data_IF_193787884195
#
_entry.id   IF_193787884195
#
_cell.length_a   1.000
_cell.length_b   1.000
_cell.length_c   1.000
_cell.angle_alpha   90.00
_cell.angle_beta   90.00
_cell.angle_gamma   90.00
#
_symmetry.space_group_name_H-M   'P 1'
#
loop_
_entity.id
_entity.type
_entity.pdbx_description
1 polymer ?
#
# COMPACT_ATOMS: atom_id res chain seq x y z
N UNK A 1 6.48 52.26 -44.24
CA UNK A 1 6.34 50.62 -43.97
C UNK A 1 6.52 50.04 -42.43
N UNK A 2 4.94 50.34 -41.95
CA UNK A 2 4.45 50.05 -40.77
C UNK A 2 4.46 48.62 -40.63
N UNK A 3 4.92 48.00 -39.44
CA UNK A 3 5.29 46.66 -39.08
C UNK A 3 4.24 46.61 -38.22
N UNK A 4 2.89 46.00 -38.76
CA UNK A 4 1.57 44.98 -37.81
C UNK A 4 2.26 43.72 -36.85
N UNK A 5 2.37 44.22 -35.64
CA UNK A 5 2.45 43.15 -34.63
C UNK A 5 1.55 42.23 -34.64
N UNK A 6 1.19 41.58 -34.54
CA UNK A 6 0.18 40.47 -34.70
C UNK A 6 0.38 39.61 -33.28
N UNK A 7 -0.67 39.72 -32.31
CA UNK A 7 -0.38 39.43 -30.88
C UNK A 7 -1.50 38.50 -31.02
N UNK A 8 -0.55 37.12 -31.03
CA UNK A 8 -1.56 35.95 -30.63
C UNK A 8 -1.60 35.20 -28.79
N UNK A 9 -3.33 35.70 -29.03
CA UNK A 9 -3.67 35.52 -27.77
C UNK A 9 -3.89 33.82 -27.60
N UNK A 10 -2.82 33.14 -26.71
CA UNK A 10 -2.88 31.85 -26.48
C UNK A 10 -4.11 31.63 -25.22
N UNK A 11 -5.48 31.27 -25.60
CA UNK A 11 -6.01 30.97 -24.94
C UNK A 11 -5.98 29.59 -24.26
N UNK A 12 -5.22 29.43 -23.14
CA UNK A 12 -5.17 28.31 -22.38
C UNK A 12 -6.24 27.72 -21.27
N UNK A 13 -7.03 27.21 -22.82
CA UNK A 13 -8.81 26.17 -22.05
C UNK A 13 -7.61 25.38 -20.67
N UNK A 14 -7.97 25.61 -19.62
CA UNK A 14 -7.72 25.24 -18.16
C UNK A 14 -8.88 23.68 -18.17
N UNK A 15 -8.63 22.73 -18.96
CA UNK A 15 -9.70 21.29 -18.59
C UNK A 15 -9.75 21.48 -17.43
N UNK A 16 -10.68 21.33 -16.81
CA UNK A 16 -11.49 21.47 -15.55
C UNK A 16 -11.88 20.10 -15.38
N UNK A 17 -10.90 19.04 -14.46
CA UNK A 17 -11.95 17.81 -14.90
C UNK A 17 -13.53 17.66 -14.71
N UNK A 18 -13.86 17.31 -15.19
CA UNK A 18 -15.94 16.96 -15.47
C UNK A 18 -15.74 15.62 -14.43
N UNK A 19 -16.05 16.22 -13.59
CA UNK A 19 -16.25 15.20 -12.58
C UNK A 19 -18.00 14.74 -12.93
N UNK A 20 -17.89 13.95 -12.81
CA UNK A 20 -19.46 13.03 -13.82
C UNK A 20 -20.00 13.50 -11.99
N UNK A 21 -21.18 13.92 -12.43
CA UNK A 21 -21.91 15.04 -10.96
C UNK A 21 -22.46 13.04 -10.12
N UNK A 22 -21.74 12.77 -8.90
CA UNK A 22 -22.32 11.90 -8.48
C UNK A 22 -23.54 11.55 -8.17
N UNK A 23 -24.27 10.31 -8.18
CA UNK A 23 -26.21 10.06 -8.22
C UNK A 23 -26.75 10.42 -7.06
N UNK A 24 -25.65 10.18 -6.07
CA UNK A 24 -26.22 10.75 -4.21
C UNK A 24 -25.55 11.80 -3.34
N UNK A 25 -26.00 12.68 -3.03
CA UNK A 25 -25.05 13.56 -2.23
C UNK A 25 -26.03 13.52 -1.15
N UNK A 26 -24.75 13.39 0.11
CA UNK A 26 -25.05 13.19 1.28
C UNK A 26 -24.77 14.87 2.34
N UNK A 27 -25.13 15.69 2.58
CA UNK A 27 -24.57 16.79 3.79
C UNK A 27 -25.01 16.24 5.38
N UNK A 28 -24.04 16.15 5.55
CA UNK A 28 -24.16 15.81 7.40
C UNK A 28 -23.99 17.43 8.14
N UNK A 29 -25.08 17.51 9.20
CA UNK A 29 -25.36 18.32 9.60
C UNK A 29 -24.50 18.13 11.00
N UNK A 30 -23.27 18.39 11.30
CA UNK A 30 -22.28 18.71 12.55
C UNK A 30 -23.38 18.89 13.99
N UNK A 31 -22.78 18.09 14.49
CA UNK A 31 -23.59 18.76 16.31
C UNK A 31 -22.38 19.71 16.34
N UNK A 32 -22.78 20.56 17.67
CA UNK A 32 -22.08 21.46 18.59
C UNK A 32 -20.38 20.81 18.76
N UNK A 33 -19.39 21.15 18.07
CA UNK A 33 -18.09 20.70 18.42
C UNK A 33 -17.64 19.18 18.01
N UNK A 34 -18.86 18.63 17.08
CA UNK A 34 -18.58 17.37 16.35
C UNK A 34 -17.20 17.51 15.90
N UNK A 35 -16.35 16.46 15.70
CA UNK A 35 -15.40 16.53 14.92
C UNK A 35 -15.55 15.06 14.49
N UNK A 36 -14.82 14.67 13.10
CA UNK A 36 -14.57 13.45 12.34
C UNK A 36 -13.33 13.62 11.74
N UNK A 37 -12.85 12.15 11.83
CA UNK A 37 -12.03 11.14 11.62
C UNK A 37 -12.29 10.27 10.39
N UNK A 38 -11.55 9.36 9.56
CA UNK A 38 -11.58 8.04 8.47
C UNK A 38 -11.17 8.45 7.41
N UNK A 39 -11.50 7.28 6.44
CA UNK A 39 -11.45 7.25 5.10
C UNK A 39 -10.37 6.77 4.42
N UNK A 40 -9.29 7.72 4.84
CA UNK A 40 -7.55 7.17 4.50
C UNK A 40 -7.10 7.07 5.38
N UNK A 41 -5.47 6.28 5.57
CA UNK A 41 -4.87 6.65 6.93
C UNK A 41 -3.78 7.40 6.34
N UNK A 42 -3.81 7.59 5.04
CA UNK A 42 -3.02 8.96 4.34
C UNK A 42 -3.46 10.62 4.90
N UNK A 43 -4.49 10.44 5.30
CA UNK A 43 -5.25 11.75 5.93
C UNK A 43 -5.13 11.74 6.92
N UNK A 44 -4.18 11.03 8.12
CA UNK A 44 -3.79 11.09 9.75
C UNK A 44 -3.80 12.57 10.30
N UNK A 45 -2.93 13.00 9.06
CA UNK A 45 -2.32 14.42 9.65
C UNK A 45 -3.31 15.91 9.41
N UNK A 46 -4.32 15.42 9.10
CA UNK A 46 -5.68 15.85 8.14
C UNK A 46 -6.89 15.66 9.70
N UNK A 47 -6.90 14.70 10.72
CA UNK A 47 -7.57 14.32 11.42
C UNK A 47 -7.44 15.02 12.93
N UNK A 48 -8.55 15.38 13.37
CA UNK A 48 -9.68 15.07 12.83
C UNK A 48 -10.33 16.50 12.12
N UNK A 49 -11.02 16.19 11.42
CA UNK A 49 -11.20 17.47 10.09
C UNK A 49 -12.02 18.48 10.58
N UNK A 50 -11.31 19.48 10.61
CA UNK A 50 -11.81 21.27 11.07
C UNK A 50 -11.46 21.97 10.58
N UNK A 51 -10.67 21.70 9.32
CA UNK A 51 -10.44 23.13 8.27
C UNK A 51 -10.94 22.42 6.60
N UNK A 52 -11.22 22.62 6.03
CA UNK A 52 -11.56 22.67 4.50
C UNK A 52 -10.46 21.37 4.47
N UNK A 53 -11.24 20.43 3.73
CA UNK A 53 -10.60 19.17 3.06
C UNK A 53 -11.16 19.56 2.03
N UNK A 54 -10.19 19.76 0.95
CA UNK A 54 -10.71 19.23 -0.77
C UNK A 54 -11.23 17.67 -0.84
N UNK A 55 -11.94 17.69 -1.59
CA UNK A 55 -12.85 15.92 -2.46
C UNK A 55 -11.64 15.53 -2.16
N UNK A 56 -11.95 14.14 -1.33
CA UNK A 56 -11.32 13.31 -1.34
C UNK A 56 -11.89 11.99 -1.59
N UNK A 57 -11.39 11.00 -3.28
CA UNK A 57 -12.31 9.83 -3.45
C UNK A 57 -11.91 8.71 -3.29
N UNK A 58 -12.32 7.85 -2.62
CA UNK A 58 -11.91 6.61 -1.49
C UNK A 58 -11.97 5.51 -2.98
N UNK A 59 -12.30 5.74 -4.09
CA UNK A 59 -12.32 4.70 -5.30
C UNK A 59 -10.83 5.08 -6.11
N UNK A 60 -10.58 6.39 -5.81
CA UNK A 60 -9.45 6.76 -7.31
C UNK A 60 -8.08 6.69 -6.41
N UNK A 61 -7.72 7.19 -5.44
CA UNK A 61 -6.43 6.68 -4.83
C UNK A 61 -6.55 6.50 -3.52
N UNK A 62 -5.43 5.69 -2.89
CA UNK A 62 -5.03 5.23 -1.32
C UNK A 62 -3.73 5.75 -0.99
N UNK A 63 -3.53 6.89 -1.58
CA UNK A 63 -2.25 8.30 -0.83
C UNK A 63 -0.99 6.92 -0.23
N UNK A 64 -1.07 5.89 -1.13
CA UNK A 64 0.17 4.72 -1.10
C UNK A 64 -0.06 3.92 0.44
N UNK A 65 -1.28 4.05 0.82
CA UNK A 65 -1.71 3.59 2.43
C UNK A 65 -2.80 2.74 2.43
N UNK A 66 -4.12 2.85 3.12
CA UNK A 66 -4.79 1.67 3.26
C UNK A 66 -6.01 2.99 3.51
N UNK A 67 -7.28 2.61 2.85
CA UNK A 67 -8.61 2.54 2.47
C UNK A 67 -9.61 2.27 3.23
N UNK A 68 -10.43 2.62 3.97
CA UNK A 68 -11.85 2.18 4.78
C UNK A 68 -13.24 3.00 4.63
N UNK A 69 -13.88 2.62 3.77
CA UNK A 69 -15.41 4.19 3.38
C UNK A 69 -16.12 4.22 5.17
N UNK A 70 -15.52 4.33 6.20
CA UNK A 70 -15.71 4.46 7.29
C UNK A 70 -15.24 6.11 7.44
N UNK A 71 -16.11 6.85 8.26
CA UNK A 71 -15.88 7.90 8.88
C UNK A 71 -16.58 8.02 10.35
N UNK A 72 -15.57 8.38 11.04
CA UNK A 72 -16.10 8.18 13.05
C UNK A 72 -16.08 9.35 13.72
N UNK A 73 -17.65 10.00 14.28
CA UNK A 73 -17.36 11.28 15.06
C UNK A 73 -17.11 11.06 16.57
N UNK A 74 -16.61 12.50 16.80
CA UNK A 74 -16.60 12.32 18.61
C UNK A 74 -17.62 12.22 18.97
N UNK A 75 -19.19 12.65 18.82
CA UNK A 75 -20.50 12.62 19.31
C UNK A 75 -21.04 10.87 19.04
N UNK A 76 -20.14 10.03 18.77
CA UNK A 76 -20.90 8.44 18.72
C UNK A 76 -21.53 8.12 17.65
N UNK A 77 -21.38 8.89 16.41
CA UNK A 77 -22.07 8.98 15.31
C UNK A 77 -20.74 7.96 14.33
N UNK A 78 -21.47 7.21 13.06
CA UNK A 78 -19.81 7.00 12.21
C UNK A 78 -21.17 6.76 10.69
N UNK A 79 -20.03 6.73 9.63
CA UNK A 79 -20.84 6.84 8.62
C UNK A 79 -20.13 5.63 7.80
N UNK A 80 -20.69 4.43 7.45
CA UNK A 80 -20.21 3.22 6.69
C UNK A 80 -21.05 3.09 5.35
N UNK A 81 -20.34 2.87 4.13
CA UNK A 81 -20.56 2.08 3.10
C UNK A 81 -20.03 1.06 2.97
N UNK A 82 -20.71 0.34 2.14
CA UNK A 82 -20.20 -1.23 1.11
C UNK A 82 -19.62 -1.00 0.35
N UNK A 83 -19.42 0.32 -0.25
CA UNK A 83 -19.30 1.21 -1.52
C UNK A 83 -18.49 2.05 -1.40
N UNK A 84 -17.59 2.57 -2.49
CA UNK A 84 -16.45 3.76 -1.97
C UNK A 84 -17.28 4.71 -2.43
N UNK A 85 -16.68 5.40 -1.92
CA UNK A 85 -17.67 7.38 -1.76
C UNK A 85 -16.78 8.38 -1.59
N UNK A 86 -16.99 9.52 -2.10
CA UNK A 86 -16.01 10.92 -1.97
C UNK A 86 -16.42 11.17 -0.94
N UNK A 87 -15.68 11.93 -0.26
CA UNK A 87 -16.16 12.97 0.56
C UNK A 87 -15.16 14.48 0.72
N UNK A 88 -15.55 15.45 1.17
CA UNK A 88 -15.02 16.60 1.57
C UNK A 88 -15.36 17.68 2.81
N UNK A 89 -15.09 18.66 3.46
CA UNK A 89 -15.78 19.20 4.53
C UNK A 89 -15.01 20.51 3.72
N UNK A 90 -16.02 21.15 4.23
CA UNK A 90 -16.40 22.84 3.83
C UNK A 90 -17.37 23.64 4.37
N UNK A 91 -16.37 24.83 4.70
CA UNK A 91 -17.36 25.51 6.24
C UNK A 91 -17.99 24.49 7.36
N UNK A 92 -17.37 23.71 7.74
CA UNK A 92 -17.78 22.70 8.76
C UNK A 92 -18.70 21.75 8.36
N UNK A 93 -19.20 21.58 7.23
CA UNK A 93 -20.04 20.60 6.68
C UNK A 93 -19.37 19.68 6.31
N UNK A 94 -19.52 18.16 6.26
CA UNK A 94 -19.38 17.45 5.96
C UNK A 94 -20.29 16.74 5.08
N UNK A 95 -19.56 16.42 3.18
CA UNK A 95 -20.31 16.34 2.45
C UNK A 95 -19.74 14.87 1.64
N UNK A 96 -20.77 14.44 1.67
CA UNK A 96 -20.70 12.52 0.91
C UNK A 96 -21.22 12.55 -0.44
N UNK A 97 -20.68 12.08 -1.27
CA UNK A 97 -21.11 11.96 -2.81
C UNK A 97 -20.89 10.26 -3.29
N UNK A 98 -21.36 9.97 -3.74
CA UNK A 98 -21.63 8.12 -4.08
C UNK A 98 -22.46 8.23 -5.20
N UNK A 99 -22.28 6.86 -5.94
CA UNK A 99 -23.24 6.65 -7.05
C UNK A 99 -24.09 5.40 -6.68
N UNK A 100 -24.17 4.63 -5.27
CA UNK A 100 -24.66 4.09 -5.13
C UNK A 100 -25.80 3.88 -4.42
N UNK A 101 -25.30 4.85 -3.11
CA UNK A 101 -26.17 5.19 -2.15
C UNK A 101 -26.06 6.91 -1.34
N UNK A 102 -27.33 6.67 -1.25
CA UNK A 102 -27.58 7.80 0.21
C UNK A 102 -26.85 7.39 1.41
N UNK A 103 -25.91 8.39 2.30
CA UNK A 103 -24.98 8.15 3.34
C UNK A 103 -25.90 8.75 4.41
N UNK A 104 -26.62 8.05 5.54
CA UNK A 104 -26.65 8.81 6.71
C UNK A 104 -25.74 8.47 8.01
N UNK A 105 -25.41 9.29 9.10
CA UNK A 105 -24.93 8.97 10.12
C UNK A 105 -25.78 7.72 10.98
N UNK A 106 -24.91 6.99 11.41
CA UNK A 106 -25.38 5.84 12.43
C UNK A 106 -25.04 6.21 14.01
N UNK A 107 -25.88 6.81 14.65
CA UNK A 107 -26.12 6.98 16.29
C UNK A 107 -25.60 5.83 17.31
N UNK A 108 -24.52 5.48 17.41
CA UNK A 108 -24.34 4.07 18.61
C UNK A 108 -23.56 4.60 20.00
N UNK A 109 -23.94 5.15 20.57
CA UNK A 109 -23.36 5.99 21.85
C UNK A 109 -23.16 7.69 22.12
N UNK A 110 -22.11 8.01 22.41
CA UNK A 110 -21.92 9.18 22.44
C UNK A 110 -20.55 9.61 22.77
N UNK A 111 -19.47 9.30 22.33
CA UNK A 111 -17.79 9.30 21.92
C UNK A 111 -17.46 8.58 20.73
N UNK A 112 -16.27 8.95 20.81
CA UNK A 112 -15.38 8.76 19.51
C UNK A 112 -15.44 6.99 19.64
N UNK A 113 -15.16 6.46 20.76
CA UNK A 113 -14.59 4.98 20.90
C UNK A 113 -16.04 4.03 20.89
N UNK A 114 -17.09 4.92 21.22
CA UNK A 114 -18.37 4.17 20.85
C UNK A 114 -19.23 4.03 19.71
N UNK A 115 -18.63 5.13 18.71
CA UNK A 115 -18.72 4.82 17.51
C UNK A 115 -17.86 4.17 16.74
N UNK A 116 -16.64 3.84 17.20
CA UNK A 116 -15.24 2.90 16.77
C UNK A 116 -15.72 1.63 17.02
N UNK A 117 -16.13 1.04 18.37
CA UNK A 117 -16.37 -0.11 19.06
C UNK A 117 -17.91 -0.77 18.23
N UNK A 118 -18.74 0.15 17.79
CA UNK A 118 -20.13 -0.26 17.35
C UNK A 118 -19.98 -0.64 15.63
N UNK A 119 -18.68 0.24 14.83
CA UNK A 119 -19.15 0.71 13.33
C UNK A 119 -17.43 -1.32 13.56
N UNK A 120 -16.89 -1.69 14.29
CA UNK A 120 -15.39 -2.34 14.41
C UNK A 120 -16.38 -3.44 14.35
N UNK A 121 -17.59 -4.21 15.54
CA UNK A 121 -17.73 -4.57 15.94
C UNK A 121 -18.97 -5.33 14.79
N UNK A 122 -19.12 -4.58 13.74
CA UNK A 122 -20.31 -4.65 12.94
C UNK A 122 -19.58 -5.20 11.29
N UNK A 123 -18.57 -4.30 11.03
CA UNK A 123 -18.21 -4.75 9.82
C UNK A 123 -16.57 -4.97 9.14
N UNK A 124 -15.65 -4.71 10.45
CA UNK A 124 -14.69 -5.35 10.74
C UNK A 124 -13.90 -5.51 11.64
N UNK A 125 -15.06 -6.94 12.51
CA UNK A 125 -14.75 -7.60 13.75
C UNK A 125 -12.84 -8.47 13.91
N UNK A 126 -12.63 -8.16 14.89
CA UNK A 126 -11.06 -9.11 14.81
C UNK A 126 -11.13 -10.23 14.34
N UNK A 127 -10.41 -10.79 13.54
CA UNK A 127 -10.68 -12.10 12.90
C UNK A 127 -10.37 -13.32 13.59
N UNK A 128 -9.53 -13.00 14.70
CA UNK A 128 -8.83 -13.99 15.91
C UNK A 128 -7.71 -14.28 15.42
N UNK A 129 -7.05 -14.17 14.27
CA UNK A 129 -5.93 -14.66 13.89
C UNK A 129 -4.68 -13.53 14.16
N UNK A 130 -3.35 -13.83 14.54
CA UNK A 130 -2.93 -12.69 14.57
C UNK A 130 -1.53 -12.76 13.84
N UNK A 131 -0.87 -12.05 13.67
CA UNK A 131 0.44 -11.51 12.35
C UNK A 131 1.57 -12.53 13.40
N UNK A 132 2.77 -13.07 12.90
CA UNK A 132 3.48 -13.84 14.00
C UNK A 132 4.23 -12.83 14.71
N UNK A 133 4.64 -12.99 16.25
CA UNK A 133 4.98 -11.95 17.11
C UNK A 133 6.24 -11.49 16.80
N UNK A 134 7.15 -12.16 16.19
CA UNK A 134 8.69 -11.47 15.49
C UNK A 134 8.38 -10.20 15.19
N UNK A 135 7.17 -9.88 14.48
CA UNK A 135 7.56 -8.48 13.79
C UNK A 135 6.84 -7.27 14.72
N UNK A 136 6.62 -7.45 16.04
CA UNK A 136 6.45 -6.74 17.40
C UNK A 136 7.76 -6.19 18.12
N UNK A 137 7.97 -7.39 18.41
CA UNK A 137 9.26 -8.01 19.23
C UNK A 137 10.75 -7.83 19.49
N UNK A 138 11.30 -7.55 17.51
CA UNK A 138 12.37 -7.35 16.99
C UNK A 138 12.12 -6.67 15.55
N UNK A 139 13.72 -6.27 15.42
CA UNK A 139 13.53 -5.30 14.18
C UNK A 139 13.38 -6.03 12.94
N UNK A 140 12.59 -5.52 12.02
CA UNK A 140 12.44 -5.69 10.57
C UNK A 140 13.68 -4.65 9.73
N UNK A 141 14.35 -5.72 8.95
CA UNK A 141 15.61 -4.94 8.23
C UNK A 141 14.78 -4.78 6.84
N UNK A 142 15.43 -4.75 5.77
CA UNK A 142 14.86 -4.41 4.59
C UNK A 142 16.27 -3.83 3.70
N UNK A 143 16.26 -4.72 2.73
CA UNK A 143 17.31 -4.42 1.81
C UNK A 143 17.13 -2.71 0.81
N UNK A 144 15.81 -2.54 0.98
CA UNK A 144 15.78 -1.43 -0.55
C UNK A 144 16.30 -0.02 -0.30
N UNK A 145 17.23 0.33 0.97
CA UNK A 145 17.49 1.34 1.36
C UNK A 145 19.36 1.34 0.92
N UNK A 146 19.35 0.33 1.51
CA UNK A 146 21.01 -0.36 1.34
C UNK A 146 21.63 -0.36 -0.24
N UNK A 147 20.92 -1.40 -0.80
CA UNK A 147 20.73 -1.81 -1.88
C UNK A 147 19.97 -1.91 -3.39
N UNK A 148 19.06 -0.22 -2.99
CA UNK A 148 17.79 -0.25 -4.31
C UNK A 148 17.31 -1.28 -5.14
N UNK A 149 18.15 -1.53 -6.41
CA UNK A 149 17.55 -2.23 -7.65
C UNK A 149 18.53 -3.23 -8.07
N UNK A 150 20.33 -3.46 -6.71
CA UNK A 150 21.15 -3.86 -6.72
C UNK A 150 21.18 -4.97 -6.01
N UNK A 151 19.69 -5.83 -5.55
CA UNK A 151 19.81 -6.95 -5.11
C UNK A 151 20.73 -7.97 -5.27
N UNK A 152 21.35 -8.57 -4.69
CA UNK A 152 22.13 -9.54 -4.99
C UNK A 152 22.82 -10.23 -3.73
N UNK A 153 23.37 -11.59 -3.61
CA UNK A 153 23.19 -12.64 -2.82
C UNK A 153 24.76 -11.95 -1.74
N UNK A 154 25.67 -11.36 -2.39
CA UNK A 154 26.75 -11.26 -1.80
C UNK A 154 26.75 -9.78 -0.88
N UNK A 155 25.98 -9.27 -1.14
CA UNK A 155 25.69 -7.72 -0.63
C UNK A 155 24.25 -7.89 0.38
N UNK A 156 23.71 -8.54 0.36
CA UNK A 156 22.60 -9.31 1.35
C UNK A 156 23.02 -9.80 2.48
N UNK A 157 23.79 -10.85 2.76
CA UNK A 157 24.66 -11.71 3.43
C UNK A 157 25.29 -10.42 4.03
N UNK A 158 26.25 -9.40 3.81
CA UNK A 158 27.62 -8.60 3.97
C UNK A 158 26.40 -7.74 4.97
N UNK A 159 25.19 -7.30 4.35
CA UNK A 159 24.28 -6.44 5.59
C UNK A 159 23.64 -7.43 6.63
N UNK A 160 23.65 -8.50 6.68
CA UNK A 160 22.93 -9.31 7.69
C UNK A 160 24.15 -9.78 8.56
N UNK A 161 25.65 -9.48 7.69
CA UNK A 161 26.41 -9.91 8.77
C UNK A 161 27.44 -8.87 9.41
N UNK A 162 26.90 -7.30 8.98
CA UNK A 162 26.76 -6.13 9.90
C UNK A 162 25.71 -6.03 10.55
N UNK A 163 24.63 -6.66 10.72
CA UNK A 163 23.69 -6.70 12.09
C UNK A 163 24.19 -7.39 12.70
N UNK A 164 24.97 -8.33 12.93
CA UNK A 164 24.91 -9.12 13.77
C UNK A 164 26.84 -8.49 14.68
N UNK A 165 27.64 -8.36 13.81
CA UNK A 165 28.85 -7.70 13.97
C UNK A 165 28.64 -6.69 15.04
N UNK A 166 27.36 -5.50 14.82
CA UNK A 166 27.57 -4.24 15.76
C UNK A 166 26.09 -4.44 16.46
N UNK A 167 25.97 -5.95 17.26
CA UNK A 167 24.93 -6.59 18.23
C UNK A 167 23.85 -6.06 17.64
N UNK A 168 23.12 -5.93 16.50
CA UNK A 168 21.70 -5.65 16.82
C UNK A 168 21.28 -7.21 16.48
N UNK A 169 19.67 -6.91 17.04
CA UNK A 169 19.31 -8.06 17.39
C UNK A 169 18.58 -8.33 16.30
N UNK A 170 18.57 -9.80 15.74
CA UNK A 170 17.96 -10.52 14.70
C UNK A 170 16.24 -10.58 14.33
N UNK A 171 15.59 -10.41 13.77
CA UNK A 171 14.65 -10.77 13.35
C UNK A 171 14.14 -10.69 12.09
N UNK A 172 13.00 -9.60 11.14
CA UNK A 172 12.55 -10.30 10.19
C UNK A 172 13.66 -9.39 9.04
N UNK A 173 14.00 -10.15 7.85
CA UNK A 173 14.78 -9.73 7.12
C UNK A 173 14.27 -9.88 5.35
N UNK A 174 13.72 -8.71 4.90
CA UNK A 174 13.26 -8.28 3.50
C UNK A 174 13.87 -8.03 2.71
N UNK A 175 14.20 -9.09 1.55
CA UNK A 175 15.06 -9.12 0.17
C UNK A 175 14.03 -7.92 -0.66
N UNK A 176 14.38 -6.53 -0.90
CA UNK A 176 13.58 -5.92 -1.63
C UNK A 176 13.34 -5.84 -3.10
N UNK A 177 12.87 -5.20 -3.70
CA UNK A 177 12.31 -5.44 -5.12
C UNK A 177 13.86 -5.56 -5.90
N UNK A 178 13.42 -6.63 -7.31
CA UNK A 178 14.45 -6.59 -7.92
C UNK A 178 15.32 -7.90 -8.11
N UNK A 179 14.68 -8.79 -6.86
CA UNK A 179 15.82 -9.67 -6.53
C UNK A 179 15.30 -11.30 -7.61
N UNK A 180 14.02 -11.03 -8.36
CA UNK A 180 13.77 -12.55 -9.19
C UNK A 180 13.93 -11.81 -10.66
N UNK A 181 14.24 -13.30 -11.66
CA UNK A 181 14.42 -12.50 -12.93
C UNK A 181 13.48 -11.55 -13.95
N UNK A 182 12.02 -11.53 -13.63
CA UNK A 182 11.08 -10.56 -14.32
C UNK A 182 10.25 -10.71 -13.53
N UNK A 183 9.22 -9.85 -13.35
CA UNK A 183 7.95 -9.62 -12.65
C UNK A 183 6.89 -10.79 -13.01
N UNK A 184 6.78 -11.47 -12.02
CA UNK A 184 5.78 -12.70 -12.27
C UNK A 184 6.32 -13.81 -12.40
N UNK A 185 7.78 -14.21 -12.25
CA UNK A 185 8.40 -15.00 -11.89
C UNK A 185 9.13 -14.98 -10.55
N UNK A 186 9.07 -16.23 -10.33
CA UNK A 186 9.82 -16.82 -8.90
C UNK A 186 10.61 -17.15 -8.60
N UNK A 187 11.62 -17.16 -9.90
CA UNK A 187 13.21 -17.52 -9.52
C UNK A 187 13.82 -16.68 -9.33
N UNK A 188 14.80 -16.63 -8.93
CA UNK A 188 15.86 -15.55 -8.70
C UNK A 188 16.67 -15.35 -9.55
N UNK A 189 17.18 -14.10 -10.31
CA UNK A 189 18.59 -14.03 -11.13
C UNK A 189 19.56 -14.79 -11.29
N UNK A 190 20.19 -15.70 -11.44
CA UNK A 190 21.17 -16.42 -11.26
C UNK A 190 22.68 -15.26 -11.23
N UNK A 191 22.89 -14.77 -12.27
CA UNK A 191 23.97 -13.83 -12.57
C UNK A 191 24.09 -12.95 -11.14
N UNK A 192 22.67 -12.84 -10.10
CA UNK A 192 23.42 -12.33 -8.70
C UNK A 192 22.81 -13.07 -7.49
N UNK A 193 22.08 -14.09 -8.14
CA UNK A 193 22.04 -14.92 -6.71
C UNK A 193 22.28 -16.73 -7.17
N UNK A 194 23.81 -16.85 -7.29
CA UNK A 194 24.34 -17.61 -7.87
C UNK A 194 23.54 -19.09 -6.66
N UNK A 195 23.90 -19.00 -5.26
CA UNK A 195 23.30 -20.06 -4.74
C UNK A 195 21.94 -19.58 -3.97
N UNK A 196 21.20 -19.51 -3.99
CA UNK A 196 19.84 -18.73 -3.43
C UNK A 196 18.85 -19.62 -2.16
N UNK A 197 19.23 -20.74 -2.25
CA UNK A 197 19.22 -21.91 -1.11
C UNK A 197 20.02 -21.06 -0.03
N UNK A 198 21.10 -21.69 -0.40
CA UNK A 198 22.39 -21.39 0.04
C UNK A 198 22.54 -20.46 1.43
N UNK A 199 21.90 -18.88 0.19
CA UNK A 199 22.01 -17.80 1.12
C UNK A 199 20.45 -17.47 2.02
N UNK A 200 19.29 -18.36 1.84
CA UNK A 200 18.79 -18.14 3.04
C UNK A 200 18.83 -19.17 4.19
N UNK A 201 19.17 -20.32 3.82
CA UNK A 201 19.82 -21.25 4.74
C UNK A 201 20.99 -20.53 5.51
N UNK A 202 21.85 -20.08 5.37
CA UNK A 202 22.78 -19.48 6.33
C UNK A 202 22.04 -18.17 7.27
N UNK A 203 21.44 -17.50 5.92
CA UNK A 203 20.34 -16.05 7.42
C UNK A 203 19.10 -16.95 7.88
N UNK A 204 18.68 -18.06 7.82
CA UNK A 204 18.21 -18.64 9.11
C UNK A 204 19.20 -19.42 10.33
N UNK A 205 20.27 -20.27 10.14
CA UNK A 205 21.74 -20.18 10.87
C UNK A 205 21.62 -19.01 11.61
N UNK A 206 21.61 -18.02 11.13
CA UNK A 206 22.18 -16.68 11.51
C UNK A 206 20.78 -16.30 12.68
N UNK A 207 19.25 -17.01 12.55
CA UNK A 207 18.28 -16.83 13.39
C UNK A 207 17.62 -15.50 12.86
N UNK A 208 17.62 -15.05 11.23
CA UNK A 208 16.78 -14.26 10.87
C UNK A 208 15.29 -15.16 10.21
N UNK A 209 14.24 -14.40 10.25
CA UNK A 209 13.45 -14.66 9.16
C UNK A 209 13.28 -14.20 7.79
N UNK A 210 13.01 -14.53 6.62
CA UNK A 210 12.94 -13.97 5.86
C UNK A 210 12.10 -14.01 4.72
N UNK A 211 11.81 -12.72 4.06
CA UNK A 211 10.90 -12.14 3.29
C UNK A 211 10.92 -11.50 1.83
N UNK A 212 10.47 -11.89 1.16
CA UNK A 212 10.47 -11.33 -0.09
C UNK A 212 9.93 -10.54 -0.70
N UNK A 213 9.90 -9.36 -1.46
CA UNK A 213 9.59 -7.94 -1.59
C UNK A 213 8.52 -9.25 -3.25
N UNK A 214 7.48 -8.60 -2.95
CA UNK A 214 6.15 -8.90 -4.65
C UNK A 214 5.57 -8.02 -4.82
N UNK A 215 4.97 -8.13 -6.04
CA UNK A 215 3.82 -7.15 -6.79
C UNK A 215 2.84 -8.30 -7.38
N UNK A 216 1.79 -7.59 -7.78
CA UNK A 216 1.33 -8.26 -8.72
C UNK A 216 1.01 -8.28 -10.15
N UNK A 217 2.30 -7.60 -10.39
CA UNK A 217 2.71 -7.52 -11.79
C UNK A 217 2.92 -8.40 -12.50
N UNK A 218 2.90 -8.40 -14.28
CA UNK A 218 3.64 -9.51 -14.90
C UNK A 218 4.61 -8.56 -15.56
N UNK A 219 5.69 -8.98 -16.21
CA UNK A 219 7.11 -8.45 -16.87
C UNK A 219 6.18 -8.52 -18.74
N UNK A 220 5.84 -7.93 -19.48
CA UNK A 220 4.86 -7.98 -20.49
C UNK A 220 6.37 -8.78 -21.46
N UNK A 221 5.81 -9.40 -22.62
CA UNK A 221 6.01 -10.60 -23.13
C UNK A 221 7.20 -11.73 -22.26
N UNK A 222 7.10 -11.51 -21.57
CA UNK A 222 7.57 -13.06 -20.60
C UNK A 222 7.13 -14.10 -20.96
N UNK A 223 7.78 -15.50 -20.46
CA UNK A 223 6.99 -16.80 -20.63
C UNK A 223 5.63 -16.99 -19.77
N UNK A 224 5.95 -16.19 -18.58
CA UNK A 224 4.58 -15.75 -17.59
C UNK A 224 3.58 -15.47 -17.85
N UNK A 225 3.83 -14.03 -18.82
CA UNK A 225 2.88 -13.32 -19.28
C UNK A 225 2.16 -14.08 -20.58
N UNK A 226 3.12 -14.82 -21.43
CA UNK A 226 2.35 -15.73 -22.37
C UNK A 226 1.23 -16.80 -21.63
N UNK A 227 1.83 -17.68 -20.74
CA UNK A 227 1.28 -18.60 -20.00
C UNK A 227 0.04 -18.27 -19.10
N UNK A 228 -0.33 -16.79 -18.84
CA UNK A 228 -1.05 -16.30 -17.82
C UNK A 228 -2.34 -16.02 -18.41
N UNK A 229 -1.61 -15.38 -19.64
CA UNK A 229 -2.60 -15.00 -20.83
C UNK A 229 -3.70 -15.93 -21.34
N UNK A 230 -2.67 -17.08 -21.80
CA UNK A 230 -3.34 -17.96 -21.89
C UNK A 230 -4.30 -18.89 -21.31
N UNK A 231 -3.86 -18.71 -19.96
CA UNK A 231 -5.40 -19.23 -18.65
C UNK A 231 -6.07 -18.39 -18.81
N UNK A 232 -5.99 -16.52 -19.19
CA UNK A 232 -7.12 -16.20 -18.87
C UNK A 232 -6.89 -15.49 -17.33
N UNK A 233 -5.56 -15.18 -16.68
CA UNK A 233 -5.52 -14.60 -15.57
C UNK A 233 -4.62 -13.19 -15.10
N UNK A 234 -4.73 -12.86 -16.34
CA UNK A 234 -4.69 -11.32 -16.21
C UNK A 234 -5.53 -10.12 -16.80
N UNK A 235 -5.70 -9.19 -16.04
CA UNK A 235 -6.54 -8.43 -16.79
C UNK A 235 -6.64 -8.10 -17.87
N UNK A 236 -7.67 -8.21 -18.34
CA UNK A 236 -7.90 -8.18 -19.71
C UNK A 236 -8.21 -6.32 -20.39
N UNK A 237 -7.60 -6.37 -21.51
CA UNK A 237 -8.70 -4.86 -22.54
C UNK A 237 -9.93 -5.00 -22.52
N UNK A 238 -10.71 -3.97 -22.39
CA UNK A 238 -12.08 -4.00 -22.02
C UNK A 238 -12.47 -4.16 -23.69
N UNK A 239 -13.63 -5.92 -23.51
CA UNK A 239 -14.01 -6.04 -25.17
C UNK A 239 -12.85 -6.55 -26.01
N UNK A 240 -11.78 -7.43 -25.35
CA UNK A 240 -10.61 -8.20 -25.80
C UNK A 240 -10.50 -9.30 -25.15
N UNK A 241 -9.58 -10.54 -25.31
CA UNK A 241 -8.80 -11.24 -24.99
C UNK A 241 -7.73 -10.80 -24.59
N UNK A 242 -7.05 -9.77 -24.80
CA UNK A 242 -5.42 -9.49 -24.99
C UNK A 242 -5.25 -9.01 -23.09
N UNK A 243 -4.21 -9.12 -22.82
CA UNK A 243 -3.92 -9.03 -21.27
C UNK A 243 -3.68 -7.01 -21.53
N UNK A 244 -4.31 -6.51 -20.68
CA UNK A 244 -4.22 -4.89 -20.15
C UNK A 244 -2.53 -4.54 -19.84
N UNK A 245 -2.32 -3.39 -20.28
CA UNK A 245 -0.90 -2.81 -19.76
C UNK A 245 -1.34 -2.13 -19.23
N UNK A 246 -0.59 -1.68 -17.64
CA UNK A 246 -0.85 -0.96 -16.82
C UNK A 246 0.37 -0.44 -16.83
N UNK A 247 0.46 1.02 -16.45
CA UNK A 247 1.80 2.06 -15.91
C UNK A 247 1.80 1.92 -14.51
N UNK A 248 2.92 1.70 -13.76
CA UNK A 248 3.29 1.95 -12.64
C UNK A 248 4.58 2.28 -12.67
N UNK A 249 5.21 2.57 -11.27
CA UNK A 249 6.67 3.20 -11.05
C UNK A 249 7.78 2.79 -11.45
N UNK A 250 7.36 1.24 -12.15
CA UNK A 250 8.73 0.10 -12.79
C UNK A 250 8.15 0.35 -14.48
N UNK A 251 7.31 1.38 -14.76
CA UNK A 251 7.47 1.21 -16.06
C UNK A 251 5.52 0.46 -16.69
N UNK A 252 5.61 -0.66 -17.41
CA UNK A 252 4.52 -1.14 -18.25
C UNK A 252 4.50 -2.33 -17.85
N UNK A 253 3.57 -2.91 -17.24
CA UNK A 253 3.25 -4.08 -16.43
C UNK A 253 1.56 -4.83 -16.82
N UNK A 254 1.68 -6.33 -17.34
CA UNK A 254 0.38 -6.90 -16.98
C UNK A 254 0.23 -6.74 -15.47
N UNK A 255 -0.97 -7.19 -14.94
CA UNK A 255 -1.51 -7.35 -13.74
C UNK A 255 -2.14 -8.90 -13.51
N UNK A 256 -1.95 -9.61 -12.79
CA UNK A 256 -3.04 -10.59 -12.32
C UNK A 256 -4.25 -9.87 -11.43
N UNK A 257 -5.30 -10.68 -12.35
CA UNK A 257 -6.62 -10.61 -12.61
C UNK A 257 -6.79 -11.38 -10.89
N UNK A 258 -7.28 -10.91 -9.95
CA UNK A 258 -7.22 -11.40 -8.20
C UNK A 258 -8.62 -11.77 -8.23
N UNK A 259 -9.32 -11.09 -8.98
CA UNK A 259 -11.08 -11.39 -8.93
C UNK A 259 -11.59 -12.65 -9.49
N UNK A 260 -10.67 -13.48 -10.25
CA UNK A 260 -10.24 -14.92 -10.70
C UNK A 260 -10.10 -15.66 -9.84
N UNK A 261 -10.76 -16.41 -9.09
CA UNK A 261 -10.30 -17.63 -8.01
C UNK A 261 -9.00 -18.42 -8.53
N UNK A 262 -9.09 -18.92 -9.62
CA UNK A 262 -8.06 -19.58 -10.52
C UNK A 262 -6.50 -18.90 -10.26
N UNK A 263 -7.05 -17.29 -10.86
CA UNK A 263 -5.17 -16.95 -11.00
C UNK A 263 -5.07 -16.95 -9.34
N UNK A 264 -6.06 -16.18 -8.39
CA UNK A 264 -5.41 -16.12 -7.21
C UNK A 264 -5.11 -17.51 -6.43
N UNK A 265 -5.33 -18.73 -6.49
CA UNK A 265 -4.81 -19.86 -6.30
C UNK A 265 -3.66 -19.83 -7.38
N UNK A 266 -3.64 -19.41 -8.29
CA UNK A 266 -2.39 -19.92 -9.07
C UNK A 266 -0.91 -19.26 -8.48
N UNK A 267 -1.01 -17.54 -8.36
CA UNK A 267 -0.03 -17.13 -7.77
C UNK A 267 0.29 -17.46 -6.54
N UNK A 268 -0.98 -17.82 -5.17
CA UNK A 268 -0.29 -18.69 -4.09
C UNK A 268 0.15 -19.84 -4.37
N UNK A 269 0.23 -20.44 -5.08
CA UNK A 269 0.43 -21.56 -5.60
C UNK A 269 2.37 -21.30 -5.85
N UNK A 270 2.73 -20.18 -6.76
CA UNK A 270 3.82 -19.46 -6.90
C UNK A 270 4.33 -19.73 -5.67
N UNK A 271 4.10 -18.69 -5.01
CA UNK A 271 5.02 -17.92 -3.39
C UNK A 271 5.00 -19.42 -2.29
N UNK A 272 3.93 -20.46 -1.97
CA UNK A 272 4.15 -21.60 -1.28
C UNK A 272 5.19 -22.25 -2.10
N UNK A 273 5.16 -22.29 -3.19
CA UNK A 273 7.02 -23.40 -4.54
C UNK A 273 7.56 -22.42 -3.74
N UNK A 274 8.09 -21.29 -3.68
CA UNK A 274 9.15 -20.04 -3.13
C UNK A 274 9.25 -21.08 -1.73
N UNK A 275 7.99 -20.71 -0.86
CA UNK A 275 8.63 -21.52 0.86
C UNK A 275 9.19 -23.05 0.86
N UNK A 276 8.53 -23.63 -0.22
CA UNK A 276 9.40 -25.07 -0.29
C UNK A 276 10.59 -25.12 -1.20
N UNK A 277 10.82 -24.44 -2.31
CA UNK A 277 11.96 -24.70 -3.24
C UNK A 277 13.19 -24.20 -1.83
N UNK A 278 13.06 -23.16 -1.71
CA UNK A 278 13.82 -22.02 -1.22
C UNK A 278 13.77 -21.61 0.15
N UNK A 279 12.67 -21.92 1.19
CA UNK A 279 12.76 -21.69 2.04
C UNK A 279 12.44 -20.07 2.72
N UNK A 280 11.79 -19.77 2.09
CA UNK A 280 10.87 -18.31 2.36
C UNK A 280 9.73 -18.23 3.11
N UNK A 281 10.32 -17.63 4.53
CA UNK A 281 9.27 -17.42 5.79
C UNK A 281 8.15 -16.47 5.07
N UNK A 282 8.21 -15.49 4.34
CA UNK A 282 6.55 -14.60 3.54
C UNK A 282 7.01 -13.73 2.88
N UNK A 283 6.22 -12.60 2.82
CA UNK A 283 6.37 -11.88 1.26
C UNK A 283 5.73 -10.15 2.03
N UNK A 284 6.54 -9.21 1.30
CA UNK A 284 6.07 -7.99 1.23
C UNK A 284 5.46 -7.68 -0.06
N UNK A 285 4.12 -7.83 0.17
CA UNK A 285 3.34 -7.34 -0.86
C UNK A 285 3.15 -6.02 -1.29
N UNK A 286 3.50 -5.17 -1.95
CA UNK A 286 4.10 -4.44 -2.62
C UNK A 286 2.68 -4.12 -4.05
N UNK A 287 2.44 -2.44 -4.46
CA UNK A 287 1.56 -1.83 -5.13
C UNK A 287 0.24 -2.53 -5.18
N UNK A 288 -0.59 -2.72 -6.17
CA UNK A 288 -2.11 -2.56 -5.85
C UNK A 288 -2.44 -1.68 -5.09
N UNK A 289 -2.19 -0.84 -5.77
CA UNK A 289 -2.87 0.67 -4.74
C UNK A 289 -4.07 0.68 -6.01
N UNK A 290 -5.11 0.99 -4.99
CA UNK A 290 -6.42 1.35 -6.51
C UNK A 290 -6.20 2.30 -7.56
N UNK A 291 -5.37 3.15 -7.64
CA UNK A 291 -5.07 3.64 -9.03
C UNK A 291 -4.23 2.91 -9.88
N UNK A 292 -3.85 2.15 -10.04
CA UNK A 292 -3.36 1.22 -10.75
C UNK A 292 -4.77 0.43 -11.92
N UNK A 293 -5.80 0.44 -10.93
CA UNK A 293 -6.93 -0.32 -11.26
C UNK A 293 -8.16 0.62 -12.22
N UNK A 294 -7.88 1.59 -11.89
CA UNK A 294 -8.97 3.01 -12.44
C UNK A 294 -8.96 3.34 -13.95
N UNK A 295 -8.61 2.35 -14.58
CA UNK A 295 -8.51 2.79 -16.43
C UNK A 295 -9.70 2.44 -16.81
N UNK A 296 -11.01 2.83 -17.19
CA UNK A 296 -11.89 2.61 -17.80
C UNK A 296 -11.84 0.96 -18.64
N UNK A 297 -10.27 1.37 -19.04
CA UNK A 297 -10.39 0.72 -20.49
C UNK A 297 -10.41 -1.10 -19.83
N UNK A 298 -10.08 -1.46 -18.57
CA UNK A 298 -9.93 -2.49 -17.70
C UNK A 298 -11.28 -3.59 -17.90
N UNK A 299 -10.93 -4.74 -17.74
CA UNK A 299 -12.04 -5.72 -18.13
C UNK A 299 -11.71 -7.03 -16.95
N UNK A 300 -12.25 -6.85 -15.50
CA UNK A 300 -12.22 -8.14 -14.76
C UNK A 300 -12.73 -9.35 -14.78
N UNK A 301 -12.03 -10.14 -14.67
CA UNK A 301 -12.81 -11.28 -14.67
C UNK A 301 -14.44 -11.34 -13.97
N UNK A 302 -14.40 -10.95 -13.44
CA UNK A 302 -15.97 -10.75 -11.76
C UNK A 302 -16.24 -9.16 -12.77
N UNK A 303 -16.89 -8.89 -13.27
CA UNK A 303 -17.75 -7.92 -14.09
C UNK A 303 -18.53 -7.11 -12.87
N UNK A 304 -18.52 -7.02 -11.51
CA UNK A 304 -19.26 -6.26 -10.68
C UNK A 304 -18.08 -6.01 -9.90
N UNK A 305 -16.64 -6.18 -9.96
CA UNK A 305 -15.29 -5.64 -9.32
C UNK A 305 -15.23 -4.33 -10.05
N UNK A 306 -14.91 -3.86 -8.82
CA UNK A 306 -13.90 -2.34 -8.90
C UNK A 306 -12.95 -2.07 -8.75
N UNK A 307 -12.52 -0.77 -9.12
CA UNK A 307 -11.02 -0.69 -8.43
C UNK A 307 -10.42 -0.94 -7.22
N UNK A 308 -11.03 -0.71 -5.93
CA UNK A 308 -11.19 -0.78 -4.49
C UNK A 308 -11.25 -2.37 -4.27
N UNK A 309 -11.77 -3.04 -4.80
CA UNK A 309 -12.19 -4.58 -5.28
C UNK A 309 -11.04 -5.63 -5.47
N UNK A 310 -10.15 -5.11 -6.35
CA UNK A 310 -8.85 -5.66 -7.30
C UNK A 310 -7.92 -4.92 -5.53
N UNK A 311 -8.07 -4.00 -5.15
CA UNK A 311 -6.71 -3.73 -4.26
C UNK A 311 -7.21 -4.54 -3.02
N UNK A 312 -8.30 -4.63 -2.62
CA UNK A 312 -8.74 -5.91 -1.39
C UNK A 312 -8.38 -7.43 -2.18
N UNK A 313 -8.72 -7.48 -3.20
CA UNK A 313 -8.40 -9.27 -3.62
C UNK A 313 -6.64 -9.35 -3.21
N UNK A 314 -5.86 -8.33 -3.90
CA UNK A 314 -4.38 -8.54 -3.65
C UNK A 314 -3.76 -8.52 -1.81
N UNK A 315 -4.40 -7.52 -1.10
CA UNK A 315 -4.84 -8.08 0.25
C UNK A 315 -5.26 -9.57 0.88
N UNK A 316 -5.94 -9.99 0.31
CA UNK A 316 -6.13 -11.08 0.70
C UNK A 316 -5.40 -12.26 0.42
N UNK A 317 -3.94 -11.91 -0.85
CA UNK A 317 -3.53 -13.04 -1.06
C UNK A 317 -2.68 -13.39 0.23
N UNK A 318 -2.44 -12.37 0.91
CA UNK A 318 -0.94 -12.36 2.28
C UNK A 318 -1.85 -13.22 3.41
N UNK A 319 -3.40 -13.12 3.27
CA UNK A 319 -4.20 -14.07 5.06
C UNK A 319 -3.17 -15.48 5.16
N UNK A 320 -3.10 -15.93 3.66
CA UNK A 320 -2.01 -17.29 3.61
C UNK A 320 -1.05 -17.24 4.22
N UNK A 321 -0.43 -16.11 4.61
CA UNK A 321 1.04 -16.12 4.75
C UNK A 321 1.31 -15.65 5.87
N UNK A 322 1.58 -16.11 7.47
CA UNK A 322 2.12 -15.36 8.59
C UNK A 322 2.70 -14.33 8.51
N UNK A 323 3.65 -14.59 7.94
CA UNK A 323 4.60 -13.34 7.57
C UNK A 323 4.32 -12.91 6.19
N UNK A 324 4.15 -11.57 6.15
CA UNK A 324 3.28 -10.56 5.48
C UNK A 324 3.20 -9.40 5.66
N UNK A 325 3.70 -8.42 4.79
CA UNK A 325 3.43 -6.85 5.15
C UNK A 325 2.85 -6.46 4.07
N UNK A 326 1.51 -5.08 3.96
CA UNK A 326 1.14 -4.29 3.29
C UNK A 326 1.49 -2.85 2.74
N UNK A 327 1.40 -2.45 1.74
CA UNK A 327 1.17 -0.84 1.73
C UNK A 327 -0.43 -0.91 1.36
N UNK A 328 -0.60 -1.11 0.74
CA UNK A 328 -1.92 -0.79 -0.16
C UNK A 328 -3.41 -1.80 0.48
N UNK A 329 -4.43 -1.44 0.96
CA UNK A 329 -5.45 -2.36 1.07
C UNK A 329 -6.96 -1.66 1.24
N UNK A 330 -7.73 -2.04 0.73
CA UNK A 330 -9.15 -1.65 1.04
C UNK A 330 -9.79 -2.47 2.10
N UNK A 331 -10.44 -2.05 3.43
CA UNK A 331 -11.69 -2.99 3.72
C UNK A 331 -10.86 -3.87 4.50
N UNK A 332 -9.70 -4.44 5.10
CA UNK A 332 -8.77 -5.13 5.70
C UNK A 332 -8.45 -4.45 6.89
N UNK A 333 -9.43 -3.64 7.77
CA UNK A 333 -9.45 -3.93 9.17
C UNK A 333 -10.13 -5.54 9.71
N UNK A 334 -9.50 -5.86 11.01
CA UNK A 334 -10.01 -6.56 11.83
C UNK A 334 -8.85 -8.12 11.25
N UNK A 335 -8.11 -7.84 10.11
CA UNK A 335 -7.90 -8.92 9.32
C UNK A 335 -6.18 -8.98 10.18
N UNK A 336 -5.31 -10.13 10.05
CA UNK A 336 -4.15 -10.41 10.46
C UNK A 336 -3.23 -10.36 9.43
N UNK A 337 -3.36 -8.97 9.28
CA UNK A 337 -1.97 -8.30 8.01
C UNK A 337 -1.13 -7.08 8.62
N UNK A 338 0.27 -7.45 8.76
CA UNK A 338 0.73 -6.20 8.90
C UNK A 338 1.26 -5.12 8.05
N UNK A 339 0.35 -3.93 8.05
CA UNK A 339 0.21 -2.98 7.34
C UNK A 339 1.41 -1.71 7.60
N UNK A 340 2.03 -1.64 6.53
CA UNK A 340 3.16 -0.63 6.63
C UNK A 340 2.70 0.80 5.82
N UNK A 341 3.05 2.17 6.50
CA UNK A 341 2.75 3.15 6.07
C UNK A 341 3.13 3.40 4.74
N UNK A 342 2.67 4.23 3.81
CA UNK A 342 3.46 4.86 2.84
C UNK A 342 5.25 4.99 2.81
N UNK A 343 5.82 5.11 1.52
CA UNK A 343 7.39 5.66 1.40
C UNK A 343 7.39 6.94 2.07
N UNK A 344 8.36 7.36 2.68
CA UNK A 344 8.27 8.80 3.54
C UNK A 344 9.75 9.08 2.99
N UNK A 345 9.49 10.27 2.98
CA UNK A 345 11.04 11.34 2.56
C UNK A 345 12.13 11.55 3.91
N UNK A 346 13.07 11.59 3.75
CA UNK A 346 14.26 11.53 4.62
C UNK A 346 14.09 12.94 5.81
N UNK A 347 12.94 12.89 6.07
CA UNK A 347 12.51 14.76 6.91
C UNK A 347 12.32 14.40 8.04
N UNK A 348 12.47 15.67 9.11
CA UNK A 348 11.86 15.61 10.26
C UNK A 348 10.26 15.63 10.22
N UNK A 349 9.40 16.48 8.96
CA UNK A 349 8.52 16.48 8.92
C UNK A 349 7.39 15.21 8.35
N UNK A 350 8.34 14.29 7.59
CA UNK A 350 8.17 12.68 7.43
C UNK A 350 7.88 12.20 8.77
N UNK A 351 8.88 12.51 9.83
CA UNK A 351 9.07 11.49 11.19
C UNK A 351 7.59 12.03 11.70
N UNK A 352 7.37 13.76 11.77
CA UNK A 352 5.60 14.02 12.43
C UNK A 352 4.52 13.56 11.88
N UNK A 353 4.74 12.91 10.30
CA UNK A 353 3.55 12.68 9.95
C UNK A 353 3.41 10.73 10.46
N UNK A 354 4.28 10.34 11.13
CA UNK A 354 4.22 8.67 11.66
C UNK A 354 2.92 8.83 12.68
N UNK A 355 3.44 9.60 13.40
CA UNK A 355 2.29 9.42 14.85
C UNK A 355 0.63 9.81 14.06
N UNK A 356 0.24 10.53 13.48
CA UNK A 356 -0.92 10.57 13.20
C UNK A 356 -1.42 9.88 12.04
N UNK A 357 -0.47 9.44 11.05
CA UNK A 357 -0.88 7.92 10.37
C UNK A 357 -0.92 6.59 10.94
N UNK A 358 -0.15 6.18 12.21
CA UNK A 358 -0.64 5.21 13.14
C UNK A 358 -1.84 5.28 13.74
N UNK A 359 -2.26 6.24 13.94
CA UNK A 359 -3.36 6.81 15.00
C UNK A 359 -4.70 6.71 13.87
N UNK A 360 -4.55 7.05 12.75
CA UNK A 360 -5.45 6.85 11.36
C UNK A 360 -5.53 5.60 11.32
N UNK A 361 -4.72 4.71 10.88
CA UNK A 361 -4.44 3.05 10.80
C UNK A 361 -5.42 2.41 11.73
N UNK A 362 -5.09 3.16 13.28
CA UNK A 362 -5.80 2.15 14.01
C UNK A 362 -7.21 2.42 14.40
N UNK A 363 -8.08 3.66 14.23
CA UNK A 363 -9.00 4.45 13.79
C UNK A 363 -10.18 3.69 12.78
N UNK A 364 -9.25 3.02 11.62
CA UNK A 364 -9.58 2.43 10.52
C UNK A 364 -9.56 0.92 10.66
N UNK A 365 -9.27 -0.18 11.87
CA UNK A 365 -9.35 -0.98 12.40
C UNK A 365 -7.88 -2.01 11.69
N UNK A 366 -6.77 -1.19 11.05
CA UNK A 366 -5.65 -1.53 10.76
C UNK A 366 -4.74 -2.07 12.67
N UNK A 367 -4.98 -2.30 13.03
CA UNK A 367 -3.87 -2.39 14.21
C UNK A 367 -2.83 -3.26 14.82
N UNK A 368 -2.39 -3.55 12.99
CA UNK A 368 -0.61 -4.33 12.86
C UNK A 368 -0.07 -3.08 12.02
N UNK A 369 -0.26 -2.20 12.61
CA UNK A 369 0.67 -0.91 11.85
C UNK A 369 2.22 -1.06 12.23
N UNK A 370 2.94 -0.88 10.58
CA UNK A 370 3.90 -0.79 10.40
C UNK A 370 4.44 1.00 10.13
N UNK A 371 5.57 1.57 10.90
CA UNK A 371 6.09 2.30 10.58
C UNK A 371 6.88 3.17 9.13
N UNK A 372 6.75 2.13 8.32
CA UNK A 372 7.71 1.82 7.07
C UNK A 372 8.92 2.06 7.81
N UNK A 373 10.17 2.16 6.62
CA UNK A 373 12.03 2.29 7.30
C UNK A 373 11.93 3.63 7.93
N UNK A 374 12.59 3.56 8.78
CA UNK A 374 13.18 4.70 9.87
C UNK A 374 13.54 5.61 8.93
N UNK A 375 14.69 5.12 7.96
CA UNK A 375 15.60 6.29 6.84
C UNK A 375 14.51 6.94 5.80
N UNK A 376 13.18 6.61 5.77
CA UNK A 376 12.47 6.78 4.80
C UNK A 376 12.68 6.28 3.48
N UNK A 377 11.97 5.65 2.87
CA UNK A 377 11.84 4.89 2.01
C UNK A 377 11.16 5.50 0.67
N UNK A 378 11.34 6.80 0.34
CA UNK A 378 11.09 7.31 -0.52
C UNK A 378 12.40 7.18 -1.46
N UNK A 379 12.04 7.18 -2.55
CA UNK A 379 13.06 6.48 -3.92
C UNK A 379 14.07 8.14 -4.19
N UNK A 380 12.96 9.62 -4.60
CA UNK A 380 13.61 10.21 -4.55
C UNK A 380 14.52 11.07 -3.63
N UNK A 381 14.48 10.58 -2.12
CA UNK A 381 15.19 11.05 -1.51
C UNK A 381 16.89 10.18 -1.54
N UNK A 382 16.96 8.97 -2.09
CA UNK A 382 18.11 8.41 -2.26
C UNK A 382 18.82 9.04 -3.85
N UNK A 383 18.25 9.75 -4.59
CA UNK A 383 18.57 10.26 -6.05
C UNK A 383 20.02 11.34 -5.79
N UNK A 384 21.29 10.79 -6.28
CA UNK A 384 22.26 11.85 -6.06
C UNK A 384 22.90 11.14 -4.75
N UNK A 385 22.65 10.35 -3.94
CA UNK A 385 23.23 10.12 -2.67
C UNK A 385 24.62 8.61 -2.79
N UNK A 386 26.04 9.26 -3.05
CA UNK A 386 26.54 8.54 -2.83
C UNK A 386 26.45 7.35 -1.68
N UNK A 387 25.61 5.95 -2.06
CA UNK A 387 25.83 4.73 -1.31
C UNK A 387 26.89 4.26 -0.97
N UNK A 388 27.73 4.15 -1.61
CA UNK A 388 29.05 3.91 -1.25
C UNK A 388 29.99 4.09 0.20
N UNK A 389 29.01 5.72 0.42
CA UNK A 389 29.65 6.74 1.78
C UNK A 389 28.89 6.21 3.09
N UNK A 390 27.47 5.53 2.85
CA UNK A 390 26.29 5.18 3.90
C UNK A 390 26.05 6.79 3.84
N UNK A 391 25.08 6.33 4.87
CA UNK A 391 24.42 7.48 5.27
C UNK A 391 24.46 7.83 6.77
N UNK A 392 25.64 7.01 7.34
CA UNK A 392 25.89 7.85 8.51
C UNK A 392 26.92 8.74 8.31
N UNK A 393 26.94 9.45 7.51
CA UNK A 393 28.24 10.82 7.57
C UNK A 393 27.46 11.95 7.74
N UNK A 394 25.85 11.89 7.79
CA UNK A 394 25.19 12.67 7.76
C UNK A 394 24.60 13.29 9.27
N UNK A 395 25.80 13.38 10.22
CA UNK A 395 25.19 14.03 11.35
C UNK A 395 24.30 15.08 11.82
N UNK A 396 24.08 15.43 11.02
CA UNK A 396 22.40 15.57 10.93
C UNK A 396 20.94 15.30 10.51
N UNK A 397 20.88 14.10 10.76
CA UNK A 397 20.39 13.32 10.18
C UNK A 397 19.52 12.95 11.05
N UNK A 398 17.90 13.33 11.07
CA UNK A 398 16.67 13.52 12.06
C UNK A 398 16.75 11.96 12.39
N UNK A 399 16.86 10.53 12.19
CA UNK A 399 16.79 9.28 12.26
C UNK A 399 18.03 8.97 13.18
N UNK A 400 18.97 9.72 12.89
CA UNK A 400 20.46 9.31 13.92
C UNK A 400 19.80 9.48 15.45
N UNK A 401 19.16 10.43 15.86
CA UNK A 401 18.28 11.02 16.74
C UNK A 401 17.56 10.42 17.54
N UNK A 402 16.67 9.12 16.71
CA UNK A 402 15.52 8.50 16.76
C UNK A 402 16.12 7.03 17.47
N UNK A 403 17.13 6.46 17.24
CA UNK A 403 17.94 5.23 17.02
C UNK A 403 18.50 5.57 18.46
N UNK A 404 18.46 6.39 19.14
CA UNK A 404 19.46 6.69 20.06
C UNK A 404 18.94 7.40 21.41
N UNK A 405 17.64 7.41 21.23
CA UNK A 405 16.83 7.87 22.74
C UNK A 405 15.41 7.47 22.82
#
# INVERSE_FOLDING_TARGET
>A
MTRKSICLLFLVLLALPCFAASKYESKITSLEGEKWWGGAVGLGSKMPFEGDLRLFDLSAENLNNQNVPLLLSSEGRYIWSDKPFSFQVENGELRLYSDYEKMEPVLEGRTLKDAYMAASAKYFPPSGDLPDPLFFSMPQYNTWIELMYNQNQEDILKYADHVLENDFPVGVFMVDDNWQKYYGNFDFKPERFPDPKGMIDRLHRQGFKIMFWICPFVSPDSPEFRELQQKGFLIKKRGTNEAAIIPWWNGYSACYDLSNPAAAEHLKQQLRGMQEKYGADGFKFDAGDIGHYNDPELEFYDKSATSVDMCRYWAKIGLDFPFNEYRAGWKMGGEALVQRLGDKDYSWNAVGLLIPDMIAAGLLGYAYACPDMIGGGQFASFLGVDQTKGLSKKSDSPFCYCLFR
#
